data_IF_081685843109
#
_entry.id   IF_081685843109
#
_cell.length_a   1.000
_cell.length_b   1.000
_cell.length_c   1.000
_cell.angle_alpha   90.00
_cell.angle_beta   90.00
_cell.angle_gamma   90.00
#
_symmetry.space_group_name_H-M   'P 1'
#
loop_
_entity.id
_entity.type
_entity.pdbx_description
1 polymer ?
#
# COMPACT_ATOMS: atom_id res chain seq x y z
N UNK A 1 -5.03 -34.75 14.84
CA UNK A 1 -3.56 -35.43 13.92
C UNK A 1 -4.08 -37.04 14.62
N UNK A 2 -4.09 -38.31 14.47
CA UNK A 2 -4.00 -39.56 14.95
C UNK A 2 -2.64 -39.85 14.36
N UNK A 3 -1.89 -39.92 15.68
CA UNK A 3 -0.77 -40.36 15.40
C UNK A 3 -0.81 -41.67 15.95
N UNK A 4 0.30 -42.76 15.03
CA UNK A 4 0.12 -43.89 14.92
C UNK A 4 -0.22 -44.40 15.73
N UNK A 5 -0.93 -45.39 16.69
CA UNK A 5 -0.88 -45.78 18.21
C UNK A 5 0.51 -46.54 18.49
N UNK A 6 0.95 -45.76 19.75
CA UNK A 6 2.08 -46.70 20.65
C UNK A 6 3.45 -45.54 20.83
N UNK A 7 3.41 -44.17 20.48
CA UNK A 7 4.13 -43.09 20.93
C UNK A 7 3.50 -42.50 22.02
N UNK A 8 3.88 -42.40 23.06
CA UNK A 8 3.73 -42.60 24.66
C UNK A 8 4.20 -41.38 25.09
N UNK A 9 5.18 -40.68 24.74
CA UNK A 9 6.23 -39.09 24.97
C UNK A 9 6.75 -38.55 23.64
N UNK A 10 7.06 -37.21 23.35
CA UNK A 10 7.17 -36.47 22.27
C UNK A 10 8.97 -36.69 21.58
N UNK A 11 9.38 -37.76 22.57
CA UNK A 11 10.66 -38.25 22.10
C UNK A 11 11.44 -38.76 20.82
N UNK A 12 10.07 -39.57 20.27
CA UNK A 12 10.16 -39.77 18.65
C UNK A 12 9.66 -38.81 18.44
N UNK A 13 8.94 -37.46 17.85
CA UNK A 13 8.55 -36.67 17.14
C UNK A 13 9.76 -36.30 16.22
N UNK A 14 10.77 -36.26 16.19
CA UNK A 14 11.85 -35.86 15.25
C UNK A 14 12.19 -37.12 14.23
N UNK A 15 11.93 -38.00 14.52
CA UNK A 15 12.13 -39.95 13.97
C UNK A 15 11.01 -39.47 12.53
N UNK A 16 9.70 -38.68 12.81
CA UNK A 16 8.96 -38.40 12.17
C UNK A 16 8.93 -37.04 11.00
N UNK A 17 9.05 -36.05 11.98
CA UNK A 17 8.41 -34.69 11.58
C UNK A 17 10.21 -34.44 11.86
N UNK A 18 11.07 -34.87 11.99
CA UNK A 18 13.18 -34.20 11.66
C UNK A 18 13.13 -33.52 10.54
N UNK A 19 13.71 -32.73 9.94
CA UNK A 19 14.38 -32.36 8.76
C UNK A 19 14.95 -33.23 7.74
N UNK A 20 15.61 -34.23 8.21
CA UNK A 20 16.02 -35.88 7.73
C UNK A 20 14.95 -36.68 8.28
N UNK A 21 13.99 -36.57 8.00
CA UNK A 21 12.77 -37.89 7.81
C UNK A 21 12.19 -38.00 6.32
N UNK A 22 12.25 -39.49 6.25
CA UNK A 22 11.99 -40.06 5.25
C UNK A 22 10.86 -40.64 5.50
N UNK A 23 9.94 -40.65 6.20
CA UNK A 23 8.71 -41.18 6.24
C UNK A 23 8.23 -40.45 5.37
N UNK A 24 7.43 -41.05 4.46
CA UNK A 24 6.00 -41.15 3.37
C UNK A 24 7.00 -39.93 2.91
N UNK A 25 8.23 -39.93 2.34
CA UNK A 25 8.75 -39.90 1.36
C UNK A 25 9.31 -38.23 1.70
N UNK A 26 9.31 -37.76 2.97
CA UNK A 26 9.94 -36.49 3.78
C UNK A 26 8.30 -35.57 3.86
N UNK A 27 7.39 -35.78 3.42
CA UNK A 27 6.26 -35.32 3.72
C UNK A 27 5.90 -34.50 4.76
N UNK A 28 5.93 -35.14 5.67
CA UNK A 28 6.10 -35.19 7.12
C UNK A 28 6.74 -33.83 7.95
N UNK A 29 7.38 -33.56 7.07
CA UNK A 29 9.34 -32.69 7.97
C UNK A 29 8.45 -31.35 7.88
N UNK A 30 8.99 -30.84 9.04
CA UNK A 30 7.89 -29.22 9.62
C UNK A 30 8.43 -28.42 8.83
N UNK A 31 9.10 -28.43 8.07
CA UNK A 31 9.66 -27.16 6.73
C UNK A 31 8.86 -27.65 5.60
N UNK A 32 8.26 -28.59 5.02
CA UNK A 32 7.74 -29.00 4.24
C UNK A 32 5.74 -28.61 4.15
N UNK A 33 5.40 -29.32 5.33
CA UNK A 33 4.07 -29.09 5.96
C UNK A 33 3.74 -27.51 5.85
N UNK A 34 4.82 -26.41 6.35
CA UNK A 34 4.81 -25.53 7.18
C UNK A 34 5.12 -24.28 6.12
N UNK A 35 5.59 -24.94 5.05
CA UNK A 35 5.72 -24.13 3.82
C UNK A 35 4.98 -22.91 3.24
N UNK A 36 5.32 -21.73 3.24
CA UNK A 36 4.10 -20.58 2.73
C UNK A 36 4.60 -20.85 1.29
N UNK A 37 3.50 -21.78 0.58
CA UNK A 37 3.52 -22.47 -0.69
C UNK A 37 3.78 -20.87 -1.59
N UNK A 38 2.41 -20.18 -1.64
CA UNK A 38 2.58 -18.88 -2.40
C UNK A 38 3.49 -17.60 -2.24
N UNK A 39 4.08 -17.91 -1.29
CA UNK A 39 5.50 -16.59 -1.08
C UNK A 39 6.69 -17.61 -2.31
N UNK A 40 6.39 -18.84 -1.85
CA UNK A 40 7.49 -19.48 -2.80
C UNK A 40 7.38 -19.63 -4.03
N UNK A 41 5.86 -19.72 -4.61
CA UNK A 41 5.72 -19.30 -5.58
C UNK A 41 5.70 -18.26 -6.40
N UNK A 42 5.87 -16.83 -5.76
CA UNK A 42 6.15 -15.63 -5.50
C UNK A 42 7.63 -15.43 -6.00
N UNK A 43 8.42 -16.18 -5.94
CA UNK A 43 9.71 -15.89 -6.09
C UNK A 43 10.03 -16.57 -7.32
N UNK A 44 9.14 -16.99 -7.94
CA UNK A 44 9.68 -16.78 -9.56
C UNK A 44 9.20 -16.27 -10.58
N UNK A 45 8.65 -14.88 -10.11
CA UNK A 45 7.86 -14.10 -11.12
C UNK A 45 9.08 -12.07 -10.03
N UNK A 46 9.11 -11.93 -11.19
CA UNK A 46 9.50 -10.38 -10.96
C UNK A 46 8.71 -9.28 -12.28
N UNK A 47 8.62 -8.61 -11.77
CA UNK A 47 8.01 -7.17 -12.85
C UNK A 47 9.17 -6.04 -12.83
N UNK A 48 8.90 -5.78 -14.27
CA UNK A 48 10.34 -4.59 -14.96
C UNK A 48 9.61 -3.83 -15.71
N UNK A 49 9.81 -1.98 -14.88
CA UNK A 49 9.45 -1.21 -16.00
C UNK A 49 11.20 -0.88 -17.07
N UNK A 50 11.07 -1.11 -18.12
CA UNK A 50 11.80 -1.03 -19.41
C UNK A 50 12.37 0.14 -19.48
N UNK A 51 11.22 0.85 -20.48
CA UNK A 51 11.18 2.41 -20.90
C UNK A 51 9.28 2.75 -20.71
N UNK A 52 9.42 4.22 -20.50
CA UNK A 52 8.39 4.71 -20.35
C UNK A 52 8.83 5.82 -21.09
N UNK A 53 7.82 6.73 -22.48
CA UNK A 53 7.82 7.50 -23.33
C UNK A 53 6.30 7.76 -23.29
N UNK A 54 6.33 9.26 -23.96
CA UNK A 54 4.85 10.07 -24.04
C UNK A 54 4.80 10.59 -22.62
N UNK A 55 5.55 11.44 -22.33
CA UNK A 55 5.20 11.89 -20.71
C UNK A 55 5.29 13.79 -20.87
N UNK A 56 4.67 13.84 -22.19
CA UNK A 56 4.42 15.60 -22.02
C UNK A 56 3.25 15.89 -21.78
N UNK A 57 2.74 16.96 -20.89
CA UNK A 57 1.11 16.73 -20.86
C UNK A 57 0.48 16.74 -21.94
N UNK A 58 -0.69 16.42 -22.45
CA UNK A 58 -1.56 16.28 -23.02
C UNK A 58 -1.08 15.22 -24.04
N UNK A 59 -0.01 14.20 -24.05
CA UNK A 59 0.48 12.99 -24.16
C UNK A 59 -0.16 12.08 -23.45
N UNK A 60 -0.92 10.65 -24.30
CA UNK A 60 -0.85 9.28 -23.41
C UNK A 60 0.32 9.06 -23.51
N UNK A 61 1.02 8.69 -22.40
CA UNK A 61 1.94 7.48 -21.68
C UNK A 61 1.64 5.81 -22.62
N UNK A 62 3.12 5.70 -22.94
CA UNK A 62 3.41 4.69 -23.05
C UNK A 62 4.41 3.63 -22.30
N UNK A 63 4.32 2.99 -21.50
CA UNK A 63 4.61 1.82 -20.69
C UNK A 63 5.13 0.02 -21.17
N UNK A 64 6.74 0.49 -21.24
CA UNK A 64 6.86 -0.50 -21.91
C UNK A 64 7.79 -1.68 -20.83
N UNK A 65 7.32 -2.84 -20.19
CA UNK A 65 7.96 -3.61 -19.05
C UNK A 65 8.01 -4.96 -19.57
N UNK A 66 8.83 -5.92 -18.30
CA UNK A 66 8.98 -7.57 -18.76
C UNK A 66 8.10 -7.69 -17.57
N UNK A 67 7.98 -9.47 -16.96
CA UNK A 67 8.10 -10.28 -16.30
C UNK A 67 8.71 -11.27 -16.80
N UNK A 68 9.70 -11.63 -15.82
CA UNK A 68 10.68 -12.29 -15.68
C UNK A 68 10.76 -13.44 -14.49
N UNK A 69 11.31 -14.66 -14.51
CA UNK A 69 11.63 -15.45 -13.51
C UNK A 69 12.97 -15.19 -12.97
N UNK A 70 13.32 -14.53 -12.24
CA UNK A 70 14.69 -14.04 -11.15
C UNK A 70 16.04 -15.17 -10.67
N UNK A 71 14.74 -16.75 -10.67
CA UNK A 71 16.12 -18.29 -10.76
C UNK A 71 16.65 -18.59 -11.79
N UNK A 72 16.28 -18.04 -13.00
CA UNK A 72 16.87 -18.50 -14.17
C UNK A 72 17.35 -17.39 -15.72
N UNK A 73 16.05 -16.29 -15.23
CA UNK A 73 16.79 -14.82 -15.91
C UNK A 73 16.01 -15.20 -17.28
N UNK A 74 14.80 -16.11 -17.19
CA UNK A 74 13.80 -16.08 -18.29
C UNK A 74 12.81 -15.42 -18.43
N UNK A 75 12.04 -14.88 -19.61
CA UNK A 75 11.22 -14.30 -20.00
C UNK A 75 9.84 -14.99 -19.68
N UNK A 76 8.54 -13.94 -19.35
CA UNK A 76 7.30 -14.71 -19.56
C UNK A 76 6.61 -14.13 -20.92
N UNK A 77 5.96 -15.47 -21.21
CA UNK A 77 5.47 -14.49 -22.59
C UNK A 77 3.71 -14.18 -21.46
N UNK A 78 3.46 -13.07 -21.23
CA UNK A 78 2.56 -12.99 -20.57
C UNK A 78 1.04 -12.82 -21.52
N UNK A 79 1.15 -13.35 -22.80
CA UNK A 79 0.01 -13.59 -23.50
C UNK A 79 -0.29 -14.69 -23.65
N UNK A 80 0.51 -15.54 -23.69
CA UNK A 80 0.19 -17.25 -23.97
C UNK A 80 0.75 -17.73 -22.38
N UNK A 81 1.51 -17.43 -21.72
CA UNK A 81 1.72 -18.63 -20.85
C UNK A 81 0.23 -18.35 -19.93
N UNK A 82 0.71 -20.20 -19.05
CA UNK A 82 -0.92 -19.90 -18.42
C UNK A 82 -1.13 -19.11 -17.06
N UNK A 83 -0.01 -18.68 -16.79
CA UNK A 83 0.20 -17.53 -15.59
C UNK A 83 -0.93 -16.76 -15.58
N UNK A 84 -0.35 -15.86 -16.59
CA UNK A 84 -1.09 -14.62 -17.04
C UNK A 84 -2.47 -14.68 -18.79
N UNK A 85 -2.78 -15.76 -18.38
CA UNK A 85 -3.94 -15.85 -19.35
C UNK A 85 -5.15 -16.52 -18.94
N UNK A 86 -5.01 -17.20 -17.86
CA UNK A 86 -6.01 -17.74 -16.39
C UNK A 86 -6.73 -16.26 -15.83
N UNK A 87 -7.29 -15.74 -16.35
CA UNK A 87 -8.24 -14.56 -16.14
C UNK A 87 -10.13 -14.68 -15.14
N UNK A 88 -10.29 -16.12 -15.36
CA UNK A 88 -11.41 -16.28 -15.15
C UNK A 88 -11.27 -15.83 -13.37
N UNK A 89 -12.40 -14.98 -13.17
CA UNK A 89 -12.78 -14.54 -11.97
C UNK A 89 -11.48 -13.38 -11.38
N UNK A 90 -10.81 -12.92 -12.08
CA UNK A 90 -9.58 -12.21 -11.75
C UNK A 90 -8.31 -12.46 -11.31
N UNK A 91 -8.24 -14.25 -11.50
CA UNK A 91 -7.00 -15.04 -10.67
C UNK A 91 -5.86 -14.31 -11.38
N UNK A 92 -5.54 -14.15 -12.83
CA UNK A 92 -4.51 -13.04 -13.15
C UNK A 92 -4.50 -12.04 -13.03
N UNK A 93 -4.02 -11.03 -12.73
CA UNK A 93 -4.00 -9.74 -13.38
C UNK A 93 -2.66 -8.58 -13.59
N UNK A 94 -2.49 -8.07 -14.48
CA UNK A 94 -1.29 -7.21 -13.92
C UNK A 94 -1.67 -5.75 -15.02
N UNK A 95 -1.66 -4.73 -13.89
CA UNK A 95 -1.83 -3.50 -14.26
C UNK A 95 -0.94 -2.30 -13.93
N UNK A 96 -1.18 -1.62 -14.79
CA UNK A 96 0.02 -0.50 -14.76
C UNK A 96 -0.92 1.05 -14.38
N UNK A 97 0.16 1.43 -13.34
CA UNK A 97 -0.61 2.68 -13.04
C UNK A 97 0.58 3.93 -12.64
N UNK A 98 0.02 5.39 -13.05
CA UNK A 98 1.02 6.51 -13.59
C UNK A 98 0.37 7.52 -12.55
N UNK A 99 0.91 8.07 -11.33
CA UNK A 99 0.54 8.89 -10.61
C UNK A 99 2.05 9.82 -10.31
N UNK A 100 1.37 11.27 -10.08
CA UNK A 100 2.02 12.71 -10.09
C UNK A 100 1.51 13.54 -8.65
N UNK A 101 2.21 14.64 -7.92
CA UNK A 101 3.78 14.23 -8.18
C UNK A 101 4.33 13.75 -7.16
N UNK A 102 5.80 13.46 -7.55
CA UNK A 102 6.36 12.88 -6.16
C UNK A 102 6.52 13.80 -5.35
N UNK A 103 6.32 14.69 -5.16
CA UNK A 103 6.57 15.82 -4.09
C UNK A 103 5.37 15.58 -3.06
N UNK A 104 4.31 15.49 -3.65
CA UNK A 104 3.07 14.53 -2.89
C UNK A 104 2.09 14.33 -4.17
N UNK A 105 1.48 12.82 -4.26
CA UNK A 105 0.31 12.65 -5.04
C UNK A 105 -0.74 13.15 -4.77
N UNK A 106 -1.17 13.92 -5.63
CA UNK A 106 -2.47 14.37 -5.93
C UNK A 106 -3.51 13.54 -7.07
N UNK A 107 -3.08 13.15 -7.93
CA UNK A 107 -3.80 11.99 -9.44
C UNK A 107 -4.75 12.92 -9.33
N UNK A 108 -4.87 14.29 -9.28
CA UNK A 108 -6.41 14.92 -9.76
C UNK A 108 -6.01 15.13 -11.28
N UNK A 109 -7.52 15.31 -11.99
CA UNK A 109 -8.44 14.47 -12.95
C UNK A 109 -7.26 13.92 -14.01
N UNK A 110 -6.99 12.32 -13.12
CA UNK A 110 -6.70 11.25 -13.76
C UNK A 110 -7.32 10.78 -14.34
N UNK A 111 -9.03 10.98 -14.26
CA UNK A 111 -9.84 10.01 -15.01
C UNK A 111 -10.32 9.18 -13.87
N UNK A 112 -10.08 9.02 -12.57
CA UNK A 112 -10.06 8.27 -11.52
C UNK A 112 -10.20 8.61 -10.52
N UNK A 113 -11.66 9.00 -9.81
CA UNK A 113 -11.69 9.98 -9.03
C UNK A 113 -12.41 8.87 -7.40
N UNK A 114 -11.61 9.60 -6.05
CA UNK A 114 -11.28 10.59 -6.01
C UNK A 114 -9.39 10.00 -5.90
N UNK A 115 -8.59 11.05 -6.15
CA UNK A 115 -6.88 10.82 -6.35
C UNK A 115 -6.84 9.49 -6.80
N UNK A 116 -7.50 8.59 -7.63
CA UNK A 116 -6.30 7.23 -7.75
C UNK A 116 -5.70 7.73 -9.37
N UNK A 117 -4.40 6.99 -9.63
CA UNK A 117 -3.35 6.49 -10.36
C UNK A 117 -4.30 6.29 -11.98
N UNK A 118 -3.39 7.15 -12.87
CA UNK A 118 -4.42 7.11 -14.34
C UNK A 118 -4.67 5.43 -14.37
N UNK A 119 -5.14 4.64 -15.07
CA UNK A 119 -5.49 3.06 -14.91
C UNK A 119 -5.77 2.22 -16.21
N UNK A 120 -6.53 3.78 -17.05
CA UNK A 120 -7.29 3.00 -18.33
C UNK A 120 -6.70 2.95 -19.35
N UNK A 121 -6.36 1.90 -20.11
CA UNK A 121 -5.64 1.50 -21.23
C UNK A 121 -4.43 0.91 -20.95
N UNK A 122 -4.31 1.03 -19.08
CA UNK A 122 -2.78 0.21 -18.75
C UNK A 122 -3.00 -0.99 -18.13
N UNK A 123 -4.09 -1.81 -18.53
CA UNK A 123 -4.69 -3.28 -17.87
C UNK A 123 -3.31 -3.99 -19.21
N UNK A 124 -2.72 -4.81 -18.87
CA UNK A 124 -1.56 -6.12 -19.77
C UNK A 124 -1.95 -6.81 -19.91
N UNK A 125 -3.12 -7.79 -19.43
CA UNK A 125 -3.61 -8.84 -20.07
C UNK A 125 -5.30 -8.57 -20.69
N UNK A 126 -5.17 -9.21 -21.60
CA UNK A 126 -6.47 -8.85 -22.53
C UNK A 126 -7.37 -9.83 -22.33
N UNK A 127 -8.32 -9.56 -20.81
CA UNK A 127 -9.04 -9.83 -19.70
C UNK A 127 -10.32 -9.21 -20.06
N UNK A 128 -11.34 -9.55 -19.56
CA UNK A 128 -12.69 -8.57 -18.72
C UNK A 128 -12.60 -7.79 -20.03
N UNK A 129 -12.49 -7.44 -21.18
CA UNK A 129 -12.40 -6.86 -22.40
C UNK A 129 -11.29 -5.55 -22.49
N UNK A 130 -10.54 -5.99 -21.76
CA UNK A 130 -9.55 -5.10 -21.95
C UNK A 130 -8.18 -5.15 -23.30
N UNK A 131 -8.00 -4.39 -23.51
CA UNK A 131 -7.04 -4.86 -25.05
C UNK A 131 -5.99 -5.29 -24.86
N UNK A 132 -5.54 -5.44 -23.44
CA UNK A 132 -3.95 -6.02 -23.57
C UNK A 132 -3.06 -5.37 -23.94
N UNK A 133 -1.74 -5.66 -23.35
CA UNK A 133 -0.36 -5.55 -23.56
C UNK A 133 -0.18 -5.93 -25.29
N UNK A 134 0.20 -5.18 -25.94
CA UNK A 134 1.64 -5.70 -27.46
C UNK A 134 2.50 -5.67 -27.24
N UNK A 135 3.42 -6.87 -27.90
CA UNK A 135 4.87 -6.72 -27.91
C UNK A 135 5.73 -6.06 -28.62
N UNK A 136 6.83 -5.82 -28.04
CA UNK A 136 7.75 -4.53 -28.38
C UNK A 136 8.45 -5.47 -29.44
N UNK A 137 8.48 -4.63 -30.63
CA UNK A 137 9.31 -4.94 -32.04
C UNK A 137 11.29 -4.72 -31.15
N UNK A 138 11.53 -6.14 -31.55
CA UNK A 138 13.07 -6.37 -31.29
C UNK A 138 13.40 -6.30 -30.05
N UNK A 139 12.66 -6.55 -28.64
CA UNK A 139 12.96 -7.04 -27.77
C UNK A 139 12.07 -8.43 -27.13
N UNK A 140 12.42 -9.44 -27.30
CA UNK A 140 11.73 -10.33 -27.10
C UNK A 140 11.40 -10.50 -25.77
N UNK A 141 9.73 -10.78 -24.93
CA UNK A 141 9.47 -10.79 -23.67
C UNK A 141 9.07 -9.65 -23.16
N UNK A 142 9.42 -8.13 -23.51
CA UNK A 142 8.75 -7.29 -23.53
C UNK A 142 7.83 -6.91 -23.84
N UNK A 143 6.68 -6.00 -23.28
CA UNK A 143 5.54 -5.89 -23.82
C UNK A 143 4.94 -4.23 -23.62
N UNK A 144 4.37 -3.93 -24.19
CA UNK A 144 3.79 -2.45 -24.09
C UNK A 144 2.64 -1.91 -23.81
N UNK A 145 1.90 -0.96 -22.95
CA UNK A 145 0.76 -0.76 -22.71
C UNK A 145 0.63 0.94 -23.14
N UNK A 146 -0.40 1.36 -23.29
CA UNK A 146 -0.57 2.79 -23.62
C UNK A 146 -1.26 3.44 -22.76
N UNK A 147 -1.72 4.44 -22.34
CA UNK A 147 -2.66 4.88 -21.94
C UNK A 147 -3.70 5.51 -22.81
N UNK A 148 -5.20 5.40 -21.88
CA UNK A 148 -6.27 6.07 -23.16
C UNK A 148 -6.33 7.46 -22.27
N UNK A 149 -5.66 7.85 -21.20
CA UNK A 149 -5.83 9.36 -20.66
C UNK A 149 -5.13 9.81 -20.71
N UNK A 150 -5.15 11.11 -21.45
CA UNK A 150 -3.64 12.05 -21.84
C UNK A 150 -3.02 12.07 -20.36
N UNK A 151 -1.90 12.77 -19.81
CA UNK A 151 -1.62 13.38 -19.11
C UNK A 151 -2.18 14.94 -18.64
N UNK A 152 -2.64 15.12 -17.69
CA UNK A 152 -3.68 16.76 -17.44
C UNK A 152 -2.35 17.53 -16.86
N UNK A 153 -2.92 18.55 -17.41
CA UNK A 153 -2.26 20.34 -17.28
C UNK A 153 -1.55 19.92 -16.17
N UNK A 154 -2.16 19.66 -14.45
CA UNK A 154 -1.68 20.16 -13.14
C UNK A 154 -0.59 18.67 -13.26
N UNK A 155 -0.55 17.79 -13.76
CA UNK A 155 0.78 16.80 -13.65
C UNK A 155 1.93 17.46 -14.56
N UNK A 156 2.79 17.73 -12.89
CA UNK A 156 4.02 18.50 -13.15
C UNK A 156 5.00 18.12 -12.69
N UNK A 157 6.67 18.00 -12.78
CA UNK A 157 7.44 17.88 -12.07
C UNK A 157 7.71 16.27 -12.72
N UNK A 158 7.41 15.36 -11.49
CA UNK A 158 7.88 13.69 -11.70
C UNK A 158 6.66 13.16 -11.47
N UNK A 159 6.63 12.10 -12.11
CA UNK A 159 5.59 11.17 -11.97
C UNK A 159 6.33 9.83 -11.46
N UNK A 160 5.38 8.47 -10.56
CA UNK A 160 5.79 7.57 -10.22
C UNK A 160 4.64 6.47 -11.49
N UNK A 161 5.38 5.81 -12.09
CA UNK A 161 4.76 4.44 -12.81
C UNK A 161 5.20 3.26 -12.20
N UNK A 162 4.00 2.36 -11.94
CA UNK A 162 3.65 1.59 -10.87
C UNK A 162 3.28 0.39 -11.96
N UNK A 163 3.93 -0.87 -11.25
CA UNK A 163 3.30 -2.08 -11.71
C UNK A 163 2.57 -3.17 -10.47
N UNK A 164 1.36 -3.95 -10.62
CA UNK A 164 0.95 -3.98 -9.38
C UNK A 164 0.07 -5.39 -10.07
N UNK A 165 -0.11 -6.52 -9.62
CA UNK A 165 -0.78 -7.56 -9.94
C UNK A 165 -0.77 -8.65 -9.39
N UNK A 166 -0.99 -9.89 -9.67
CA UNK A 166 -0.63 -11.42 -9.54
C UNK A 166 -0.70 -12.20 -10.83
N UNK A 167 -0.19 -13.40 -11.13
CA UNK A 167 -0.06 -14.53 -12.11
C UNK A 167 -0.79 -15.53 -10.95
N UNK A 168 -1.50 -16.31 -11.49
CA UNK A 168 -2.42 -17.79 -11.41
C UNK A 168 -1.42 -18.79 -11.39
N UNK A 169 -1.26 -19.65 -10.35
CA UNK A 169 -0.21 -20.93 -10.71
C UNK A 169 -1.59 -22.24 -9.91
N UNK A 170 -0.93 -23.27 -10.86
CA UNK A 170 -1.82 -24.48 -9.78
C UNK A 170 -0.82 -24.66 -8.75
N UNK A 171 -1.84 -24.81 -7.66
CA UNK A 171 -1.20 -25.33 -6.25
C UNK A 171 -2.09 -26.13 -5.29
N UNK A 172 -1.21 -27.31 -5.01
CA UNK A 172 -2.02 -27.90 -4.11
C UNK A 172 -1.95 -28.23 -2.49
N UNK A 173 -2.35 -26.40 -2.18
CA UNK A 173 -2.56 -25.70 -0.93
C UNK A 173 -3.00 -26.40 0.65
N UNK A 174 -3.41 -27.44 0.19
CA UNK A 174 -4.72 -28.55 1.40
C UNK A 174 -3.56 -29.84 1.67
N UNK A 175 -2.82 -29.75 0.30
CA UNK A 175 -2.22 -31.46 0.32
C UNK A 175 -3.06 -32.36 -0.08
N UNK A 176 -4.33 -32.41 -1.00
CA UNK A 176 -5.14 -33.68 -0.94
C UNK A 176 -4.56 -34.09 -2.39
N UNK A 177 -3.88 -33.43 -3.06
CA UNK A 177 -3.63 -34.13 -4.47
C UNK A 177 -4.06 -33.84 -5.05
N UNK A 178 -5.17 -31.91 -5.21
CA UNK A 178 -5.95 -31.38 -6.35
C UNK A 178 -5.20 -30.04 -6.56
N UNK A 179 -4.87 -30.02 -7.95
CA UNK A 179 -4.24 -28.28 -7.95
C UNK A 179 -5.69 -27.54 -8.02
N UNK A 180 -5.30 -26.48 -7.57
CA UNK A 180 -6.73 -25.31 -8.14
C UNK A 180 -5.60 -23.78 -8.13
N UNK A 181 -5.61 -22.86 -8.83
CA UNK A 181 -5.39 -21.84 -9.55
C UNK A 181 -5.48 -20.66 -8.50
N UNK A 182 -4.90 -20.47 -7.86
CA UNK A 182 -3.81 -19.68 -6.72
C UNK A 182 -3.50 -17.98 -6.98
N UNK A 183 -3.98 -16.99 -6.51
CA UNK A 183 -3.19 -15.93 -6.97
C UNK A 183 -2.16 -15.30 -5.96
N UNK A 184 -0.75 -15.43 -6.72
CA UNK A 184 0.38 -15.55 -6.24
C UNK A 184 0.82 -14.23 -6.17
N UNK A 185 1.08 -13.72 -4.77
CA UNK A 185 1.56 -12.34 -4.00
C UNK A 185 3.01 -12.40 -5.18
N UNK A 186 3.11 -11.10 -5.74
CA UNK A 186 4.28 -10.45 -6.50
C UNK A 186 4.69 -9.34 -6.26
N UNK A 187 5.56 -8.74 -5.07
CA UNK A 187 6.43 -7.87 -5.10
C UNK A 187 6.33 -6.67 -5.94
N UNK A 188 5.80 -5.51 -6.07
CA UNK A 188 5.40 -5.21 -6.99
C UNK A 188 6.43 -3.95 -7.37
N UNK A 189 6.32 -3.49 -8.32
CA UNK A 189 7.69 -2.41 -8.89
C UNK A 189 7.11 -0.62 -9.43
N UNK A 190 7.97 -0.34 -9.12
CA UNK A 190 7.63 1.44 -9.56
C UNK A 190 9.18 1.68 -10.02
N UNK A 191 9.19 3.12 -10.98
CA UNK A 191 10.01 3.91 -11.98
C UNK A 191 9.39 5.01 -11.71
N UNK A 192 10.02 5.99 -11.21
CA UNK A 192 9.99 7.45 -11.71
C UNK A 192 10.61 8.08 -12.44
N UNK A 193 9.45 8.98 -13.39
CA UNK A 193 10.19 9.65 -14.88
C UNK A 193 9.38 10.89 -14.86
N UNK A 194 9.86 12.21 -15.32
CA UNK A 194 9.76 12.99 -15.82
C UNK A 194 9.22 13.60 -16.63
N UNK A 195 8.26 14.25 -16.29
CA UNK A 195 7.12 14.76 -17.34
C UNK A 195 7.01 16.61 -17.99
N UNK A 196 7.20 16.42 -19.11
CA UNK A 196 7.62 17.76 -19.91
C UNK A 196 9.35 17.67 -20.21
N UNK A 197 10.19 16.60 -19.76
CA UNK A 197 11.15 16.35 -19.55
C UNK A 197 12.27 16.93 -18.34
N UNK A 198 11.24 17.41 -17.37
CA UNK A 198 11.55 17.94 -16.09
C UNK A 198 13.15 16.74 -15.80
N UNK A 199 13.61 17.30 -14.58
CA UNK A 199 14.69 16.37 -13.76
C UNK A 199 13.91 15.65 -12.89
N UNK A 200 14.34 14.39 -13.03
CA UNK A 200 13.83 13.15 -11.76
C UNK A 200 13.87 13.77 -10.42
N UNK A 201 12.98 13.59 -9.67
CA UNK A 201 13.08 14.03 -8.21
C UNK A 201 12.34 12.77 -7.57
N UNK A 202 12.82 11.42 -6.92
CA UNK A 202 12.61 10.85 -6.27
C UNK A 202 11.53 11.18 -4.82
N UNK A 203 10.49 10.69 -4.52
CA UNK A 203 9.67 11.00 -3.56
C UNK A 203 10.25 10.82 -2.24
N UNK A 204 9.90 11.07 -1.34
CA UNK A 204 10.49 10.46 -0.03
C UNK A 204 10.46 8.91 0.47
N UNK A 205 11.35 9.00 1.16
CA UNK A 205 11.15 7.65 1.76
C UNK A 205 10.59 7.60 3.20
N UNK A 206 9.78 7.03 3.30
CA UNK A 206 9.26 7.25 4.90
C UNK A 206 9.78 6.37 6.13
N UNK A 207 8.70 4.54 5.08
CA UNK A 207 8.84 3.32 5.71
C UNK A 207 9.88 2.56 5.00
N UNK A 208 9.87 1.45 5.76
CA UNK A 208 10.95 0.15 4.97
C UNK A 208 9.80 -1.21 5.04
N UNK A 209 9.98 -1.59 3.98
CA UNK A 209 9.27 -2.91 4.24
C UNK A 209 9.58 -4.13 4.80
N UNK A 210 10.70 -4.23 5.21
CA UNK A 210 11.22 -5.05 6.35
C UNK A 210 10.77 -4.96 7.36
N UNK A 211 10.81 -3.34 7.54
CA UNK A 211 9.78 -3.03 8.89
C UNK A 211 8.47 -3.61 9.21
N UNK A 212 8.13 -3.61 7.96
CA UNK A 212 6.24 -4.37 8.00
C UNK A 212 6.17 -5.82 7.81
N UNK A 213 7.35 -6.38 7.35
CA UNK A 213 7.66 -7.40 7.51
C UNK A 213 7.87 -8.59 9.07
N UNK A 214 9.23 -7.79 9.72
CA UNK A 214 9.20 -8.07 10.84
C UNK A 214 7.54 -9.15 11.68
N UNK A 215 6.54 -8.13 11.16
CA UNK A 215 5.44 -8.70 11.76
C UNK A 215 4.40 -9.59 10.58
N UNK A 216 4.70 -8.99 9.48
CA UNK A 216 4.03 -8.88 8.00
C UNK A 216 3.94 -10.31 7.57
N UNK A 217 5.55 -10.71 7.82
CA UNK A 217 6.39 -11.71 6.79
C UNK A 217 6.65 -11.40 5.28
N UNK A 218 5.08 -11.16 4.83
CA UNK A 218 5.19 -10.51 3.63
C UNK A 218 3.76 -9.78 3.47
N UNK A 219 3.41 -8.40 3.03
CA UNK A 219 2.50 -7.29 3.21
C UNK A 219 1.70 -7.36 1.66
N UNK A 220 0.87 -8.41 2.04
CA UNK A 220 0.19 -8.58 0.63
C UNK A 220 -1.53 -8.29 0.60
N UNK A 221 -1.64 -6.87 -0.48
CA UNK A 221 -3.03 -6.39 -0.08
C UNK A 221 -3.86 -6.86 -1.07
N UNK A 222 -5.45 -6.76 -1.23
CA UNK A 222 -6.30 -6.06 -2.47
C UNK A 222 -6.08 -7.57 -3.42
N UNK A 223 -6.30 -9.02 -2.71
CA UNK A 223 -6.64 -9.85 -3.38
C UNK A 223 -5.11 -10.53 -4.08
N UNK A 224 -4.07 -10.00 -3.10
CA UNK A 224 -2.63 -10.44 -4.16
C UNK A 224 -2.06 -9.48 -4.86
N UNK A 225 -3.16 -8.35 -5.43
CA UNK A 225 -2.40 -7.43 -6.32
C UNK A 225 -1.32 -6.50 -5.72
N UNK A 226 -1.17 -5.59 -4.93
CA UNK A 226 -0.23 -5.48 -4.02
C UNK A 226 0.33 -5.72 -2.74
N UNK A 227 1.78 -5.48 -2.80
CA UNK A 227 2.38 -6.30 -2.15
C UNK A 227 4.28 -6.09 -2.19
N UNK A 228 4.22 -5.77 -1.15
CA UNK A 228 6.04 -5.65 -0.30
C UNK A 228 6.46 -4.56 -0.90
N UNK A 229 5.76 -3.82 -1.77
CA UNK A 229 6.26 -1.84 -2.32
C UNK A 229 5.61 -0.95 -1.72
N UNK A 230 5.65 -0.49 -0.50
CA UNK A 230 5.19 0.95 0.02
C UNK A 230 5.06 1.77 -1.15
N UNK A 231 5.93 2.40 -1.92
CA UNK A 231 6.06 3.21 -2.87
C UNK A 231 4.80 2.99 -3.93
N UNK A 232 4.49 1.98 -4.04
CA UNK A 232 3.29 1.43 -4.89
C UNK A 232 2.04 2.05 -4.16
N UNK A 233 1.78 1.54 -2.54
CA UNK A 233 0.64 2.03 -2.37
C UNK A 233 0.77 3.21 -2.14
N UNK A 234 1.26 4.21 -1.59
CA UNK A 234 1.16 5.58 -1.46
C UNK A 234 1.10 6.44 -2.93
N UNK A 235 0.66 5.46 -4.06
CA UNK A 235 0.16 6.22 -5.17
C UNK A 235 -1.23 5.95 -5.07
N UNK A 236 -2.15 5.42 -4.61
CA UNK A 236 -3.39 5.31 -4.50
C UNK A 236 -3.79 5.88 -3.02
N UNK A 237 -3.28 5.39 -2.00
CA UNK A 237 -3.24 5.57 -0.78
C UNK A 237 -2.47 7.07 -0.48
N UNK A 238 -3.21 8.45 -0.93
CA UNK A 238 -2.57 10.10 -1.31
C UNK A 238 -3.40 10.73 -0.12
N UNK A 239 -2.91 11.94 -0.07
CA UNK A 239 -4.00 13.09 0.37
C UNK A 239 -4.57 12.97 -0.18
N UNK A 240 -5.24 13.16 -1.10
CA UNK A 240 -6.46 13.41 -1.51
C UNK A 240 -7.41 12.26 -1.81
N UNK A 241 -7.24 11.11 -1.38
CA UNK A 241 -8.03 10.01 -1.59
C UNK A 241 -8.88 9.53 -0.13
N UNK A 242 -10.16 9.41 -0.38
CA UNK A 242 -11.07 8.81 0.51
C UNK A 242 -11.53 7.51 -0.33
N UNK A 243 -12.23 6.92 0.98
CA UNK A 243 -13.02 5.36 -0.05
C UNK A 243 -14.09 5.64 -0.60
N UNK A 244 -14.49 7.19 -1.09
CA UNK A 244 -15.66 7.13 -1.51
C UNK A 244 -16.01 6.64 -2.51
N UNK A 245 -15.10 5.96 -3.42
CA UNK A 245 -14.86 5.41 -4.83
C UNK A 245 -15.93 3.87 -4.43
N UNK A 246 -15.34 3.50 -3.29
CA UNK A 246 -16.04 2.19 -3.01
C UNK A 246 -17.23 2.37 -1.97
N UNK A 247 -17.76 3.47 -1.84
CA UNK A 247 -18.94 3.64 -1.18
C UNK A 247 -20.17 3.92 -2.64
N UNK A 248 -19.96 3.18 -3.44
CA UNK A 248 -21.00 3.20 -4.13
C UNK A 248 -22.23 1.60 -4.43
N UNK A 249 -23.22 1.98 -4.68
CA UNK A 249 -23.75 0.85 -4.76
C UNK A 249 -23.33 0.00 -5.61
N UNK A 250 -23.51 -1.64 -5.43
CA UNK A 250 -22.82 -2.62 -5.92
C UNK A 250 -24.02 -3.00 -6.92
N UNK A 251 -24.17 -3.29 -8.30
CA UNK A 251 -24.75 -4.61 -9.15
C UNK A 251 -24.81 -6.03 -9.29
N UNK A 252 -24.50 -6.27 -8.16
CA UNK A 252 -24.21 -7.68 -7.56
C UNK A 252 -24.88 -8.41 -7.03
N UNK A 253 -25.86 -9.72 -7.29
CA UNK A 253 -26.88 -10.07 -6.60
C UNK A 253 -26.63 -11.05 -5.66
N UNK A 254 -25.34 -10.94 -5.45
CA UNK A 254 -25.16 -12.10 -4.07
C UNK A 254 -24.17 -11.23 -3.07
N UNK A 255 -24.02 -9.54 -2.96
CA UNK A 255 -24.02 -8.76 -2.22
C UNK A 255 -25.08 -7.89 -1.91
N UNK A 256 -25.50 -7.61 -0.51
CA UNK A 256 -26.25 -6.09 -0.87
C UNK A 256 -25.79 -5.12 -1.00
N UNK A 257 -26.77 -4.59 -2.08
CA UNK A 257 -25.92 -3.81 -2.46
C UNK A 257 -25.24 -2.01 -1.93
N UNK A 258 -25.99 -1.93 -0.91
CA UNK A 258 -25.85 -0.42 0.17
C UNK A 258 -24.63 -0.84 1.11
N UNK A 259 -24.52 -2.68 1.45
CA UNK A 259 -23.93 -2.64 2.61
C UNK A 259 -22.87 -2.10 3.88
N UNK A 260 -22.00 -1.35 2.77
CA UNK A 260 -20.76 -0.58 3.67
C UNK A 260 -21.71 0.91 3.93
N UNK A 261 -22.74 1.61 3.42
CA UNK A 261 -23.02 2.48 3.53
C UNK A 261 -24.09 3.01 4.46
N UNK A 262 -24.91 1.27 4.45
CA UNK A 262 -26.19 1.00 5.40
C UNK A 262 -25.28 0.87 6.76
N UNK A 263 -24.37 0.44 7.27
CA UNK A 263 -23.71 0.01 8.66
C UNK A 263 -22.87 1.44 8.54
N UNK A 264 -21.92 2.07 7.77
CA UNK A 264 -20.64 3.12 8.38
C UNK A 264 -21.53 4.30 7.72
N UNK A 265 -22.48 4.67 7.31
CA UNK A 265 -23.51 5.79 6.78
C UNK A 265 -22.31 6.16 5.36
N UNK A 266 -23.31 7.36 4.98
CA UNK A 266 -22.57 7.70 3.77
C UNK A 266 -21.29 8.86 3.96
N UNK A 267 -20.71 9.06 4.72
CA UNK A 267 -19.88 9.62 5.15
C UNK A 267 -18.42 9.02 4.71
N UNK A 268 -17.37 9.76 4.03
CA UNK A 268 -16.48 8.82 3.39
C UNK A 268 -15.35 9.19 4.83
N UNK A 269 -13.92 8.03 4.38
CA UNK A 269 -13.33 8.35 5.34
C UNK A 269 -11.49 8.61 4.58
N UNK A 270 -10.89 9.09 4.72
CA UNK A 270 -9.17 9.32 4.44
C UNK A 270 -8.85 7.79 4.29
N UNK A 271 -8.21 7.72 2.99
CA UNK A 271 -7.45 6.50 2.76
C UNK A 271 -6.24 6.59 2.40
N UNK A 272 -5.75 8.11 2.97
CA UNK A 272 -4.29 8.43 2.59
C UNK A 272 -3.37 7.92 3.65
N UNK A 273 -2.27 7.20 3.06
CA UNK A 273 -1.05 5.98 3.81
C UNK A 273 -0.81 6.28 5.16
N UNK A 274 -0.38 7.80 5.32
CA UNK A 274 0.05 8.72 6.96
C UNK A 274 -1.13 8.27 8.03
N UNK A 275 -2.85 8.40 7.38
CA UNK A 275 -3.23 8.74 8.10
C UNK A 275 -3.94 6.95 8.82
N UNK A 276 -4.22 6.22 7.37
CA UNK A 276 -5.00 4.92 7.43
C UNK A 276 -4.01 3.81 8.24
N UNK A 277 -2.63 3.92 8.10
CA UNK A 277 -1.91 2.62 8.46
C UNK A 277 -1.70 3.43 10.52
N UNK A 278 -1.68 4.65 10.64
CA UNK A 278 -1.48 4.77 12.31
C UNK A 278 -2.80 3.91 12.65
N UNK A 279 -4.30 4.69 11.91
CA UNK A 279 -5.31 4.45 12.72
C UNK A 279 -5.81 3.16 12.55
N UNK A 280 -4.99 2.04 11.31
CA UNK A 280 -5.78 0.74 11.99
C UNK A 280 -4.61 0.19 13.07
N UNK A 281 -3.87 0.94 13.43
CA UNK A 281 -2.24 -0.26 13.82
C UNK A 281 -2.33 0.37 15.60
N UNK A 282 -3.39 1.84 15.70
CA UNK A 282 -3.48 2.64 16.98
C UNK A 282 -4.72 2.41 17.48
N UNK A 283 -5.65 1.79 17.61
CA UNK A 283 -7.11 1.54 18.20
C UNK A 283 -6.50 0.64 19.25
N UNK A 284 -6.79 1.44 20.41
CA UNK A 284 -6.84 0.54 21.76
C UNK A 284 -8.44 0.56 22.18
N UNK A 285 -8.78 -0.25 23.05
CA UNK A 285 -10.41 -0.43 23.70
C UNK A 285 -9.94 -0.32 25.02
N UNK A 286 -8.88 -0.01 25.97
CA UNK A 286 -8.55 0.58 26.98
C UNK A 286 -8.47 2.03 27.06
N UNK A 287 -8.58 2.67 26.21
CA UNK A 287 -8.64 4.63 25.91
C UNK A 287 -9.95 4.41 25.50
N UNK A 288 -10.63 5.20 26.21
CA UNK A 288 -11.78 5.53 26.41
C UNK A 288 -12.25 6.61 24.94
N UNK A 289 -11.46 7.81 24.83
CA UNK A 289 -10.81 8.11 23.32
C UNK A 289 -10.82 7.27 22.32
N UNK A 290 -10.45 6.51 21.88
CA UNK A 290 -10.25 5.87 20.84
C UNK A 290 -11.34 5.22 20.03
N UNK A 291 -11.71 5.04 18.55
CA UNK A 291 -12.42 4.62 17.73
C UNK A 291 -12.01 4.03 17.00
N UNK A 292 -12.69 2.31 16.95
CA UNK A 292 -12.20 1.37 15.32
C UNK A 292 -11.93 2.66 14.21
N UNK A 293 -11.05 2.38 13.63
CA UNK A 293 -11.37 2.93 11.59
C UNK A 293 -12.10 2.11 11.21
N UNK A 294 -12.49 2.50 10.22
CA UNK A 294 -13.61 2.27 9.76
C UNK A 294 -14.24 2.67 8.31
N UNK A 295 -14.18 1.79 7.42
CA UNK A 295 -13.80 2.03 5.71
C UNK A 295 -14.26 1.18 4.53
N UNK A 296 -14.41 1.35 3.87
CA UNK A 296 -15.42 0.73 2.87
C UNK A 296 -14.47 -0.04 1.89
N UNK A 297 -14.46 -0.95 1.71
CA UNK A 297 -13.11 -2.06 0.76
C UNK A 297 -14.06 -2.27 -0.19
N UNK A 298 -13.47 -3.04 -1.60
CA UNK A 298 -14.02 -3.92 -2.29
C UNK A 298 -15.19 -4.25 -2.49
N UNK A 299 -16.18 -3.84 -3.92
CA UNK A 299 -17.46 -4.01 -3.66
C UNK A 299 -18.33 -3.94 -2.31
N UNK A 300 -18.30 -2.12 -2.09
CA UNK A 300 -19.00 -1.93 -0.68
C UNK A 300 -19.19 -2.74 0.31
N UNK A 301 -17.56 -3.35 0.66
CA UNK A 301 -17.09 -4.32 1.61
C UNK A 301 -17.39 -3.31 3.25
N UNK A 302 -17.76 -3.79 4.29
CA UNK A 302 -18.02 -3.24 5.31
C UNK A 302 -16.13 -3.43 5.71
N UNK A 303 -15.22 -2.41 6.84
CA UNK A 303 -13.80 -3.16 7.18
C UNK A 303 -14.13 -2.00 8.37
N UNK A 304 -13.75 -3.19 10.08
CA UNK A 304 -13.92 -2.39 11.05
C UNK A 304 -12.46 -2.25 11.30
N UNK A 305 -11.56 -2.01 11.91
CA UNK A 305 -10.54 -2.37 12.61
C UNK A 305 -10.23 -1.88 14.02
N UNK A 306 -10.95 -2.78 14.49
CA UNK A 306 -10.89 -3.10 16.33
C UNK A 306 -10.02 -3.85 16.74
N UNK A 307 -10.10 -3.78 17.93
CA UNK A 307 -9.32 -4.65 18.61
C UNK A 307 -9.28 -6.12 18.34
N UNK A 308 -10.54 -7.43 17.96
CA UNK A 308 -10.63 -8.26 17.24
C UNK A 308 -10.31 -8.62 15.11
N UNK A 309 -10.34 -7.32 14.95
CA UNK A 309 -9.61 -7.49 13.66
C UNK A 309 -7.81 -6.82 13.80
N UNK A 310 -7.62 -6.42 14.18
CA UNK A 310 -6.14 -5.91 14.59
C UNK A 310 -5.63 -5.49 16.11
N UNK A 311 -5.58 -6.84 16.50
CA UNK A 311 -4.15 -6.15 17.86
C UNK A 311 -3.10 -6.00 17.64
N UNK A 312 -2.47 -4.96 17.70
CA UNK A 312 -1.22 -4.83 17.34
C UNK A 312 -0.11 -5.12 18.43
N UNK A 313 0.78 -6.13 18.15
CA UNK A 313 1.29 -6.94 19.29
C UNK A 313 2.96 -6.62 19.60
N UNK A 314 2.55 -5.19 18.74
CA UNK A 314 3.93 -3.94 19.45
C UNK A 314 3.44 -3.00 20.40
N UNK A 315 4.42 -2.23 20.62
CA UNK A 315 4.28 -1.12 21.46
C UNK A 315 4.10 -0.33 20.63
N UNK A 316 2.89 0.49 20.03
CA UNK A 316 2.60 1.29 19.17
C UNK A 316 3.05 2.88 19.34
N UNK A 317 4.24 3.39 20.58
CA UNK A 317 4.87 4.77 20.59
C UNK A 317 5.80 3.87 20.03
N UNK A 318 6.76 2.90 19.77
CA UNK A 318 7.44 2.44 18.98
C UNK A 318 7.62 2.77 17.35
N UNK A 319 7.81 4.15 17.05
CA UNK A 319 7.91 4.48 16.27
C UNK A 319 8.63 4.07 14.95
N UNK A 320 9.73 3.42 15.41
CA UNK A 320 10.82 2.39 14.25
C UNK A 320 10.56 1.19 13.81
N UNK A 321 9.23 0.57 14.19
CA UNK A 321 8.38 -0.60 13.89
C UNK A 321 7.84 -0.30 12.56
N UNK A 322 8.19 1.24 12.22
CA UNK A 322 7.90 1.10 10.64
C UNK A 322 8.41 2.05 9.93
N UNK A 323 8.70 2.92 10.44
CA UNK A 323 9.59 4.62 10.39
C UNK A 323 11.11 4.02 9.81
N UNK A 324 11.53 4.53 9.07
CA UNK A 324 13.62 3.87 8.68
C UNK A 324 14.02 4.54 10.11
N UNK A 325 14.32 3.14 10.36
CA UNK A 325 15.27 3.39 11.76
C UNK A 325 16.63 4.44 11.28
N UNK A 326 16.55 5.14 12.81
CA UNK A 326 17.83 6.16 12.50
C UNK A 326 19.16 6.01 12.03
N UNK A 327 19.74 4.65 12.21
CA UNK A 327 20.70 3.86 11.90
C UNK A 327 21.37 3.48 10.33
N UNK A 328 19.89 3.60 9.75
CA UNK A 328 19.82 3.76 8.38
C UNK A 328 19.49 4.80 7.25
N UNK A 329 19.43 6.01 8.04
CA UNK A 329 19.29 7.39 7.64
C UNK A 329 20.82 8.00 7.41
N UNK A 330 21.03 9.07 6.71
CA UNK A 330 22.58 9.23 5.94
C UNK A 330 22.42 10.20 7.12
N UNK A 331 24.00 10.85 7.39
CA UNK A 331 24.12 11.67 8.51
C UNK A 331 23.25 12.89 8.67
N UNK A 332 22.71 13.40 9.39
CA UNK A 332 22.37 14.66 9.18
C UNK A 332 20.83 14.98 8.70
N UNK A 333 20.20 13.26 8.08
CA UNK A 333 19.21 13.28 8.37
C UNK A 333 18.34 13.06 9.24
N UNK A 334 16.75 13.77 10.27
CA UNK A 334 16.09 13.38 10.55
C UNK A 334 15.38 12.07 10.65
N UNK A 335 14.85 11.22 11.28
CA UNK A 335 14.10 10.50 11.24
C UNK A 335 12.65 11.04 11.12
N UNK A 336 11.86 10.07 10.63
CA UNK A 336 10.89 10.13 9.41
C UNK A 336 9.46 10.51 10.21
N UNK A 337 9.69 9.91 11.70
CA UNK A 337 8.26 10.42 12.51
C UNK A 337 8.31 11.68 12.71
N UNK A 338 9.45 12.75 12.89
CA UNK A 338 8.76 13.87 13.16
C UNK A 338 8.28 15.04 12.41
N UNK A 339 7.37 15.86 12.99
CA UNK A 339 6.73 17.14 12.16
C UNK A 339 7.14 17.16 10.75
N UNK A 340 6.28 17.40 9.84
CA UNK A 340 6.73 17.47 8.31
C UNK A 340 6.60 18.86 8.55
N UNK A 341 7.43 19.85 6.85
CA UNK A 341 7.07 21.54 6.67
C UNK A 341 5.75 20.86 5.90
N UNK A 342 4.56 21.60 6.86
CA UNK A 342 3.61 21.78 6.12
C UNK A 342 3.46 22.18 4.79
N UNK A 343 4.40 22.94 3.85
CA UNK A 343 4.30 23.42 2.80
C UNK A 343 4.84 22.45 1.83
N UNK A 344 4.95 21.52 1.99
CA UNK A 344 5.74 20.21 1.29
C UNK A 344 5.39 18.81 1.70
N UNK A 345 4.11 19.01 2.33
CA UNK A 345 3.18 17.69 2.60
C UNK A 345 1.89 17.92 2.89
N UNK A 346 0.82 16.88 1.94
CA UNK A 346 -0.45 17.72 1.67
C UNK A 346 -1.20 17.65 2.86
N UNK A 347 -2.57 18.02 3.18
CA UNK A 347 -3.50 17.92 4.34
C UNK A 347 -4.03 16.65 3.97
N UNK A 348 -4.54 15.67 3.86
CA UNK A 348 -5.71 14.56 4.53
C UNK A 348 -6.68 14.98 3.61
N UNK A 349 -7.34 14.79 3.25
CA UNK A 349 -8.72 14.91 2.77
C UNK A 349 -9.54 13.83 3.61
N UNK A 350 -10.42 14.48 4.60
CA UNK A 350 -11.26 13.51 5.12
C UNK A 350 -12.69 13.61 4.63
N UNK A 351 -13.10 14.20 3.34
CA UNK A 351 -14.81 14.40 3.40
C UNK A 351 -14.37 14.78 1.48
N UNK A 352 -14.63 14.19 0.79
CA UNK A 352 -14.80 14.64 -0.81
C UNK A 352 -16.07 15.27 -1.27
N UNK A 353 -15.69 16.82 -1.82
CA UNK A 353 -16.84 17.02 -2.39
C UNK A 353 -17.10 16.55 -3.63
N UNK A 354 -18.26 17.61 -4.24
CA UNK A 354 -18.65 17.09 -5.58
C UNK A 354 -17.76 17.21 -6.93
N UNK A 355 -17.00 18.78 -6.69
CA UNK A 355 -15.81 18.58 -7.87
C UNK A 355 -14.70 17.66 -7.70
N UNK A 356 -14.93 16.99 -8.86
CA UNK A 356 -13.48 16.31 -9.03
C UNK A 356 -11.97 16.60 -8.26
N UNK A 357 -11.85 17.82 -8.77
CA UNK A 357 -10.79 18.18 -8.04
C UNK A 357 -11.03 18.58 -6.54
N UNK A 358 -9.79 18.82 -6.19
CA UNK A 358 -9.90 18.87 -4.42
C UNK A 358 -10.22 20.30 -3.91
N UNK A 359 -11.07 20.65 -4.28
CA UNK A 359 -11.80 22.70 -4.14
C UNK A 359 -12.35 22.67 -3.12
N UNK A 360 -13.85 21.58 -2.94
CA UNK A 360 -14.67 21.94 -2.25
C UNK A 360 -14.53 20.50 -1.19
N UNK A 361 -13.75 19.66 -1.22
CA UNK A 361 -13.09 18.73 -0.32
C UNK A 361 -12.50 19.48 0.86
N UNK A 362 -13.57 18.89 2.41
CA UNK A 362 -12.80 18.80 3.47
C UNK A 362 -11.69 18.58 4.33
N UNK A 363 -10.45 18.94 4.75
CA UNK A 363 -9.15 18.48 4.61
C UNK A 363 -8.40 18.78 6.00
N UNK A 364 -7.63 17.85 7.47
CA UNK A 364 -7.13 18.10 7.95
C UNK A 364 -6.02 18.20 7.51
N UNK A 365 -5.20 19.61 8.66
CA UNK A 365 -3.91 19.74 7.71
C UNK A 365 -2.53 18.77 7.94
N UNK A 366 -1.20 19.31 7.77
CA UNK A 366 -0.63 17.63 6.97
C UNK A 366 0.16 17.04 8.59
N UNK A 367 -0.06 17.72 9.73
CA UNK A 367 1.06 17.41 10.87
C UNK A 367 -0.37 17.00 11.25
N UNK A 368 -1.32 17.51 11.84
CA UNK A 368 -2.41 17.57 12.72
C UNK A 368 -3.41 16.25 11.80
N UNK A 369 -3.41 15.70 10.90
CA UNK A 369 -3.83 14.57 10.11
C UNK A 369 -2.61 13.14 10.97
N UNK A 370 -1.53 13.20 10.71
CA UNK A 370 -1.02 12.50 11.37
C UNK A 370 -0.96 12.01 12.91
N UNK A 371 -0.89 13.15 14.07
CA UNK A 371 -1.17 13.13 15.22
C UNK A 371 -2.40 12.53 15.77
N UNK A 372 -3.53 13.09 15.10
CA UNK A 372 -4.72 12.79 15.18
C UNK A 372 -5.47 11.57 15.41
N UNK A 373 -4.50 10.61 14.25
CA UNK A 373 -4.71 9.49 14.20
C UNK A 373 -4.65 8.74 15.44
N UNK A 374 -3.73 8.75 16.41
CA UNK A 374 -3.65 8.03 17.29
C UNK A 374 -3.56 8.89 18.82
N UNK A 375 -3.49 10.44 18.66
CA UNK A 375 -4.11 11.05 19.72
C UNK A 375 -5.81 11.63 19.29
N UNK A 376 -6.68 10.76 19.24
CA UNK A 376 -7.84 10.86 19.19
C UNK A 376 -9.16 12.11 20.28
N UNK A 377 -8.54 12.44 21.58
CA UNK A 377 -9.49 13.25 22.08
C UNK A 377 -9.57 14.49 22.19
N UNK A 378 -10.35 15.20 22.65
CA UNK A 378 -10.61 16.84 22.34
C UNK A 378 -9.92 17.77 22.96
N UNK A 379 -8.85 17.15 23.60
CA UNK A 379 -7.86 17.83 24.19
C UNK A 379 -6.82 18.02 23.14
N UNK A 380 -6.59 17.06 22.70
CA UNK A 380 -5.42 16.66 22.06
C UNK A 380 -5.84 17.44 20.40
N UNK A 381 -6.86 17.35 20.14
CA UNK A 381 -7.26 18.08 19.35
C UNK A 381 -7.61 19.55 19.42
N UNK A 382 -7.94 19.95 20.21
CA UNK A 382 -7.87 21.64 21.10
C UNK A 382 -6.24 22.09 20.82
N UNK A 383 -5.49 21.17 21.37
CA UNK A 383 -4.18 21.54 21.51
C UNK A 383 -3.77 22.00 20.01
N UNK A 384 -4.05 21.01 19.55
CA UNK A 384 -3.17 21.08 17.76
C UNK A 384 -4.21 22.12 17.21
N UNK A 385 -5.31 22.70 17.26
CA UNK A 385 -5.82 23.51 16.76
C UNK A 385 -5.42 24.93 17.17
N UNK A 386 -5.10 24.87 18.21
CA UNK A 386 -3.82 26.05 18.93
C UNK A 386 -2.98 26.44 18.25
N UNK A 387 -2.16 25.49 17.58
CA UNK A 387 -0.70 25.68 17.57
C UNK A 387 -0.92 25.38 15.32
N UNK A 388 -2.01 26.05 15.36
CA UNK A 388 -1.77 26.05 13.59
C UNK A 388 -2.53 25.18 12.97
N UNK A 389 -3.18 23.81 13.52
CA UNK A 389 -3.57 22.48 12.94
C UNK A 389 -4.91 23.15 12.73
N UNK A 390 -5.62 22.89 11.41
CA UNK A 390 -6.90 22.69 10.95
C UNK A 390 -7.47 21.80 11.12
N UNK A 391 -8.80 21.61 11.18
CA UNK A 391 -9.14 20.09 11.10
C UNK A 391 -10.92 20.41 10.09
N UNK A 392 -10.59 21.22 9.57
CA UNK A 392 -12.04 21.87 8.26
C UNK A 392 -11.44 22.70 7.63
N UNK A 393 -9.97 22.58 7.33
CA UNK A 393 -9.74 23.22 5.72
C UNK A 393 -9.95 23.17 4.66
N UNK A 394 -9.83 23.42 3.58
CA UNK A 394 -9.75 23.27 2.21
C UNK A 394 -8.54 22.78 1.53
N UNK A 395 -8.58 22.66 -0.17
CA UNK A 395 -7.55 22.71 -0.78
C UNK A 395 -7.67 23.70 -2.09
N UNK A 396 -6.92 24.40 -2.70
CA UNK A 396 -6.49 24.83 -3.91
C UNK A 396 -6.41 24.02 -4.84
N UNK A 397 -7.08 23.69 -6.58
CA UNK A 397 -6.83 23.12 -7.13
C UNK A 397 -5.81 22.41 -7.46
N UNK A 398 -4.87 22.84 -7.24
CA UNK A 398 -3.38 22.05 -7.44
C UNK A 398 -2.82 21.37 -6.06
N UNK A 399 -3.91 20.88 -4.92
CA UNK A 399 -4.20 20.08 -3.71
C UNK A 399 -3.81 21.16 -2.28
N UNK A 400 -2.50 22.32 -2.78
CA UNK A 400 -2.11 23.07 -1.78
C UNK A 400 -3.21 23.68 -0.59
N UNK A 401 -2.70 23.28 0.47
CA UNK A 401 -3.37 23.79 1.34
C UNK A 401 -4.18 25.11 1.41
N UNK A 402 -5.26 25.27 1.83
CA UNK A 402 -6.14 26.33 2.50
C UNK A 402 -6.39 26.24 3.95
N UNK A 403 -5.56 26.96 4.42
CA UNK A 403 -5.92 27.04 6.30
C UNK A 403 -5.65 28.29 6.57
N UNK A 404 -6.54 28.48 7.87
CA UNK A 404 -6.89 29.59 8.41
C UNK A 404 -5.29 29.46 9.88
N UNK A 405 -4.86 28.44 9.48
CA UNK A 405 -3.74 28.56 10.55
C UNK A 405 -2.43 27.65 9.91
N UNK A 406 -1.30 28.06 10.39
CA UNK A 406 -0.16 27.63 9.87
C UNK A 406 0.49 26.55 10.78
N UNK A 407 0.54 25.44 11.33
CA UNK A 407 1.26 24.47 12.04
C UNK A 407 2.30 24.93 12.53
N UNK A 408 2.84 25.21 13.97
CA UNK A 408 4.16 25.17 14.33
C UNK A 408 4.79 24.10 15.45
N UNK A 409 4.43 22.87 15.00
CA UNK A 409 4.43 22.10 15.94
C UNK A 409 5.58 21.41 15.97
N UNK A 410 6.61 22.02 14.74
CA UNK A 410 8.10 20.82 15.14
C UNK A 410 8.76 22.19 16.21
N UNK A 411 8.28 23.69 16.47
CA UNK A 411 8.45 24.10 17.48
C UNK A 411 8.84 23.80 18.90
N UNK A 412 7.94 22.98 19.46
CA UNK A 412 8.07 21.78 20.21
C UNK A 412 8.33 20.70 20.22
N UNK A 413 7.76 19.90 19.13
CA UNK A 413 7.78 18.63 19.00
C UNK A 413 8.97 18.01 18.39
N UNK A 414 9.73 19.03 17.60
CA UNK A 414 10.91 18.70 17.02
C UNK A 414 11.96 17.82 17.47
N UNK A 415 13.40 17.91 16.74
CA UNK A 415 14.64 17.26 17.36
C UNK A 415 15.38 18.32 18.59
N UNK A 416 15.47 17.66 19.52
CA UNK A 416 15.98 18.44 20.88
C UNK A 416 15.13 19.48 21.06
N UNK A 417 14.00 19.24 21.20
CA UNK A 417 12.94 20.85 21.70
C UNK A 417 12.23 19.89 22.86
N UNK A 418 11.33 20.90 23.89
CA UNK A 418 10.68 20.91 24.98
C UNK A 418 10.00 19.77 25.02
N UNK A 419 9.12 19.02 24.08
CA UNK A 419 8.58 17.74 23.92
C UNK A 419 8.35 17.13 22.78
N UNK A 420 9.50 17.08 22.45
CA UNK A 420 10.72 16.36 21.52
C UNK A 420 10.06 14.80 21.47
N UNK A 421 9.14 14.24 19.83
CA UNK A 421 8.99 13.14 19.54
C UNK A 421 9.51 12.05 20.11
N UNK A 422 10.80 11.66 19.70
CA UNK A 422 11.77 10.36 20.00
C UNK A 422 11.77 10.26 21.23
N UNK A 423 11.47 11.65 21.99
CA UNK A 423 11.82 11.59 23.73
C UNK A 423 10.35 11.21 24.46
N UNK A 424 9.56 11.82 24.34
CA UNK A 424 8.22 11.48 24.96
C UNK A 424 7.40 10.10 24.47
N UNK A 425 7.81 9.92 23.07
CA UNK A 425 7.49 8.27 22.68
C UNK A 425 8.38 6.94 23.22
N UNK A 426 9.62 7.60 23.53
CA UNK A 426 10.88 6.68 24.61
C UNK A 426 11.01 5.47 23.49
N UNK A 427 11.58 6.09 21.95
CA UNK A 427 11.10 5.47 20.63
C UNK A 427 13.27 4.98 21.38
N UNK A 428 13.63 5.21 21.34
CA UNK A 428 15.26 5.10 21.94
C UNK A 428 15.38 3.89 23.11
N UNK A 429 14.25 3.89 23.77
CA UNK A 429 14.10 3.07 24.85
C UNK A 429 14.03 1.65 24.38
N UNK A 430 13.61 1.53 23.45
CA UNK A 430 13.28 -0.51 22.40
C UNK A 430 14.58 -0.47 22.39
N UNK A 431 15.08 -1.95 22.91
CA UNK A 431 16.04 -2.38 22.75
C UNK A 431 16.51 -3.02 21.31
N UNK A 432 15.58 -3.23 20.53
CA UNK A 432 15.63 -3.41 18.71
C UNK A 432 15.90 -2.36 18.25
N UNK A 433 16.09 -1.17 18.66
CA UNK A 433 16.01 0.06 18.50
C UNK A 433 17.79 0.86 18.45
N UNK A 434 18.10 0.09 18.92
CA UNK A 434 19.34 0.55 19.73
C UNK A 434 20.69 0.07 18.54
N UNK A 435 21.34 0.88 18.44
CA UNK A 435 22.95 0.07 17.60
C UNK A 435 23.07 -1.12 18.09
N UNK A 436 23.42 -1.41 17.64
CA UNK A 436 23.98 -3.41 17.89
C UNK A 436 25.73 -2.84 18.08
N UNK A 437 25.87 -2.35 19.54
CA UNK A 437 27.34 -1.91 20.05
C UNK A 437 28.68 -3.41 19.59
#
# INVERSE_FOLDING_TARGET
>A
GDHVGGINDNSTCVQCHGPDSTIDGGSLRVEVVHALQLQLAGENFQYNIENVSNMAVGQTPEVQFSVTNPNDGSYYDILNDTEWTTCTFGLSRLQIGIAWDTSDYTNTNSGSNPAQPINAGLNALACNGNPGATPVAGNPGWFSVTSTTPLPADAVGTAAVTIDGHPAVELDLDGDGTLAFERIPVKNVFKYVGIDGATVVDRRKVVEIENCDNCHKELSLHGNNRTDEPQVCVTCHNPNATDARQRVPVADPNVPPDDCVNVLGPDDVPIDFKYMIHAIHSYDPDNPDSSPYEVCGYRNSVHVFDELAVHYPGRIENCEACHIKKAKLANGQLPTYYPVDPSKVLGTTVSVGADPTPIDDVVISPNSAVCSACHVSDLAKQHMMQNGGDFNATKAADSTLISSGVETCELCHGPGRTADVEVVHGVRDFLLNQPQQ
#
